data_IF_686611162030
#
_entry.id   IF_686611162030
#
_cell.length_a   1.000
_cell.length_b   1.000
_cell.length_c   1.000
_cell.angle_alpha   90.00
_cell.angle_beta   90.00
_cell.angle_gamma   90.00
#
_symmetry.space_group_name_H-M   'P 1'
#
loop_
_entity.id
_entity.type
_entity.pdbx_description
1 polymer ?
#
# COMPACT_ATOMS: atom_id res chain seq x y z
N UNK A 1 10.66 7.99 9.14
CA UNK A 1 11.56 9.63 8.83
C UNK A 1 10.68 10.17 7.99
N UNK A 2 9.67 9.79 6.46
CA UNK A 2 8.79 10.67 6.34
C UNK A 2 7.76 11.71 6.91
N UNK A 3 7.13 10.82 8.05
CA UNK A 3 6.19 11.93 8.46
C UNK A 3 6.59 12.81 9.04
N UNK A 4 8.44 12.53 9.71
CA UNK A 4 8.62 14.09 10.52
C UNK A 4 8.86 14.84 9.62
N UNK A 5 9.82 14.80 8.43
CA UNK A 5 10.37 15.57 7.28
C UNK A 5 8.66 15.68 6.78
N UNK A 6 7.82 15.87 6.46
CA UNK A 6 6.39 15.95 5.96
C UNK A 6 5.68 17.21 6.99
N UNK A 7 5.78 16.66 8.30
CA UNK A 7 4.99 17.19 9.19
C UNK A 7 6.20 18.70 9.37
N UNK A 8 7.19 18.26 9.30
CA UNK A 8 7.99 19.90 9.33
C UNK A 8 7.83 20.77 8.37
N UNK A 9 8.18 20.24 6.97
CA UNK A 9 8.05 20.57 5.62
C UNK A 9 6.40 21.55 5.99
N UNK A 10 5.45 20.93 5.98
CA UNK A 10 3.65 21.46 6.31
C UNK A 10 3.71 22.49 7.41
N UNK A 11 4.30 22.30 8.56
CA UNK A 11 4.29 22.89 9.81
C UNK A 11 5.26 24.48 9.22
N UNK A 12 6.19 24.36 8.30
CA UNK A 12 6.78 25.50 7.94
C UNK A 12 6.69 26.53 6.93
N UNK A 13 5.56 25.81 6.00
CA UNK A 13 4.86 26.39 5.08
C UNK A 13 3.39 26.66 5.33
N UNK A 14 3.24 26.12 6.18
CA UNK A 14 1.96 26.44 6.70
C UNK A 14 1.61 27.35 8.00
N UNK A 15 2.21 27.18 8.48
CA UNK A 15 2.00 27.39 9.77
C UNK A 15 3.21 29.13 10.43
N UNK A 16 4.67 28.73 10.27
CA UNK A 16 5.20 29.61 10.31
C UNK A 16 5.74 30.38 9.59
N UNK A 17 5.69 30.25 8.05
CA UNK A 17 5.75 30.66 6.91
C UNK A 17 7.05 31.45 6.86
N UNK A 18 6.95 32.41 5.64
CA UNK A 18 8.11 32.77 5.19
C UNK A 18 7.92 34.28 4.68
N UNK A 19 8.58 35.17 4.71
CA UNK A 19 8.40 36.29 4.10
C UNK A 19 8.69 37.01 2.75
N UNK A 20 8.30 37.99 2.02
CA UNK A 20 8.23 38.15 0.83
C UNK A 20 9.89 37.82 0.00
N UNK A 21 10.59 37.92 0.97
CA UNK A 21 12.40 37.67 0.13
C UNK A 21 12.48 35.82 0.38
N UNK A 22 11.38 34.88 0.69
CA UNK A 22 11.67 33.79 0.88
C UNK A 22 12.37 33.12 2.00
N UNK A 23 12.51 34.48 3.03
CA UNK A 23 13.42 33.48 4.58
C UNK A 23 12.48 33.56 5.31
N UNK A 24 12.75 32.61 6.71
CA UNK A 24 12.21 32.18 7.70
C UNK A 24 11.69 33.65 8.54
N UNK A 25 10.52 34.08 9.13
CA UNK A 25 9.99 34.56 10.00
C UNK A 25 10.80 34.87 11.11
N UNK A 26 11.44 35.62 11.58
CA UNK A 26 12.26 35.99 12.65
C UNK A 26 13.76 36.72 12.26
N UNK A 27 14.47 37.12 13.58
CA UNK A 27 15.91 37.33 13.48
C UNK A 27 16.96 36.22 13.42
N UNK A 28 17.62 35.47 11.99
CA UNK A 28 18.34 34.49 12.04
C UNK A 28 19.53 34.81 13.53
N UNK A 29 19.54 33.77 13.65
CA UNK A 29 21.25 33.03 14.64
C UNK A 29 22.08 33.23 13.52
N UNK A 30 23.03 34.29 13.56
CA UNK A 30 24.02 34.15 13.11
C UNK A 30 25.71 34.02 13.40
N UNK A 31 25.13 33.43 15.08
CA UNK A 31 26.19 33.08 15.60
C UNK A 31 26.69 31.00 15.65
N UNK A 32 25.95 30.60 14.49
CA UNK A 32 26.27 29.10 14.16
C UNK A 32 27.22 28.71 13.54
N UNK A 33 27.73 28.06 14.30
CA UNK A 33 29.41 27.36 13.39
C UNK A 33 28.78 27.20 11.57
N UNK A 34 29.86 27.36 10.92
CA UNK A 34 29.72 26.81 9.58
C UNK A 34 29.56 25.61 8.78
N UNK A 35 28.65 25.23 8.57
CA UNK A 35 28.62 23.43 7.86
C UNK A 35 29.89 22.84 7.71
N UNK A 36 30.47 21.57 8.66
CA UNK A 36 31.95 21.04 8.26
C UNK A 36 31.48 20.15 7.28
N UNK A 37 32.57 20.31 6.22
CA UNK A 37 32.63 18.82 5.25
C UNK A 37 33.26 17.72 6.01
N UNK A 38 32.42 16.62 5.76
CA UNK A 38 33.45 15.53 5.98
C UNK A 38 33.82 14.52 4.75
N UNK A 39 35.02 14.82 5.43
CA UNK A 39 36.29 14.10 4.17
C UNK A 39 36.62 13.19 4.24
N UNK A 40 36.90 11.96 3.41
CA UNK A 40 37.00 10.85 3.32
C UNK A 40 38.56 10.49 2.03
N UNK A 41 39.27 9.79 2.76
CA UNK A 41 40.79 8.83 1.72
C UNK A 41 39.97 8.03 1.29
N UNK A 42 39.89 7.92 -0.19
CA UNK A 42 39.72 6.22 -0.86
C UNK A 42 40.52 5.78 -1.21
N UNK A 43 40.88 4.46 -0.77
CA UNK A 43 42.06 3.31 -1.00
C UNK A 43 41.62 3.04 -2.16
N UNK A 44 42.25 2.31 -3.14
CA UNK A 44 41.97 1.29 -4.11
C UNK A 44 40.91 0.69 -4.03
N UNK A 45 41.01 -0.07 -3.03
CA UNK A 45 40.49 -0.74 -2.42
C UNK A 45 38.68 -0.45 -1.98
N UNK A 46 38.64 0.58 -1.65
CA UNK A 46 37.20 1.41 -1.94
C UNK A 46 36.38 1.33 -2.79
N UNK A 47 37.78 2.48 -3.41
CA UNK A 47 37.01 2.74 -5.14
C UNK A 47 36.41 1.37 -5.50
N UNK A 48 36.81 0.38 -5.70
CA UNK A 48 36.50 -1.03 -6.17
C UNK A 48 35.60 -1.31 -5.64
N UNK A 49 34.78 -1.02 -4.34
CA UNK A 49 33.55 -1.81 -3.30
C UNK A 49 32.80 -0.38 -3.96
N UNK A 50 32.86 0.89 -4.32
CA UNK A 50 32.10 1.90 -4.59
C UNK A 50 31.74 1.57 -6.04
N UNK A 51 32.29 0.87 -6.89
CA UNK A 51 32.18 0.83 -8.06
C UNK A 51 31.48 -0.40 -8.59
N UNK A 52 31.31 -1.44 -8.19
CA UNK A 52 30.86 -2.62 -7.47
C UNK A 52 29.67 -2.71 -7.01
N UNK A 53 29.62 -1.66 -5.46
CA UNK A 53 28.00 -1.32 -5.34
C UNK A 53 27.38 -0.56 -6.29
N UNK A 54 27.83 0.47 -7.00
CA UNK A 54 26.87 1.55 -8.26
C UNK A 54 26.58 0.69 -9.41
N UNK A 55 27.35 -0.92 -10.03
CA UNK A 55 27.13 -1.81 -10.86
C UNK A 55 25.97 -2.08 -10.38
N UNK A 56 25.95 -2.70 -8.64
CA UNK A 56 24.58 -3.58 -8.50
C UNK A 56 23.48 -2.78 -8.41
N UNK A 57 23.67 -1.57 -7.63
CA UNK A 57 22.28 -0.14 -7.38
C UNK A 57 21.84 -0.32 -8.68
N UNK A 58 22.79 0.08 -9.74
CA UNK A 58 22.10 0.30 -11.26
C UNK A 58 21.44 -0.45 -11.48
N UNK A 59 22.00 -1.97 -11.72
CA UNK A 59 21.18 -2.95 -12.21
C UNK A 59 19.34 -3.04 -11.44
N UNK A 60 19.94 -2.69 -9.74
CA UNK A 60 18.52 -3.21 -9.48
C UNK A 60 17.45 -1.63 -9.77
N UNK A 61 17.77 -0.80 -10.40
CA UNK A 61 17.26 0.27 -10.77
C UNK A 61 16.72 -0.02 -12.04
N UNK A 62 17.73 -0.69 -13.07
CA UNK A 62 16.95 -0.69 -14.12
C UNK A 62 15.70 -1.22 -13.95
N UNK A 63 15.88 -2.78 -13.06
CA UNK A 63 14.94 -3.87 -12.96
C UNK A 63 13.42 -3.02 -12.51
N UNK A 64 13.24 -2.43 -11.93
CA UNK A 64 12.06 -2.06 -11.70
C UNK A 64 10.94 -1.48 -12.41
N UNK A 65 10.04 -1.99 -12.85
CA UNK A 65 8.91 -1.31 -13.41
C UNK A 65 7.85 -0.58 -12.77
N UNK A 66 7.39 0.62 -13.02
CA UNK A 66 6.76 1.75 -11.75
C UNK A 66 5.70 2.44 -12.69
N UNK A 67 4.51 2.12 -11.89
CA UNK A 67 3.38 2.68 -12.13
C UNK A 67 3.06 4.26 -11.09
N UNK A 68 2.73 5.03 -11.59
CA UNK A 68 1.95 5.90 -10.14
C UNK A 68 0.65 6.89 -11.25
N UNK A 69 -0.42 6.50 -10.12
CA UNK A 69 -1.50 7.19 -10.61
C UNK A 69 -2.29 7.77 -9.60
N UNK A 70 -3.01 9.04 -9.99
CA UNK A 70 -4.38 9.37 -9.05
C UNK A 70 -5.64 8.92 -9.55
N UNK A 71 -6.40 9.04 -8.55
CA UNK A 71 -7.68 8.39 -8.87
C UNK A 71 -8.39 9.63 -8.08
N UNK A 72 -9.71 10.17 -8.88
CA UNK A 72 -10.30 10.87 -8.53
C UNK A 72 -12.02 10.73 -9.21
N UNK A 73 -11.91 9.60 -9.58
CA UNK A 73 -13.49 9.60 -9.78
C UNK A 73 -14.37 9.63 -8.64
N UNK A 74 -13.88 9.01 -7.13
CA UNK A 74 -14.51 9.25 -6.41
C UNK A 74 -13.11 8.72 -5.15
N UNK A 75 -13.60 9.02 -4.40
CA UNK A 75 -12.55 8.37 -2.75
C UNK A 75 -13.54 7.78 -1.76
N UNK A 76 -13.12 7.99 -0.63
CA UNK A 76 -13.28 6.88 0.69
C UNK A 76 -15.06 8.03 1.33
N UNK A 77 -15.48 9.09 0.74
CA UNK A 77 -16.61 9.96 0.38
C UNK A 77 -17.54 8.90 0.01
N UNK A 78 -17.46 8.06 -0.74
CA UNK A 78 -18.86 7.61 -1.93
C UNK A 78 -18.38 6.23 -1.35
N UNK A 79 -17.50 5.25 -1.34
CA UNK A 79 -17.55 4.18 -0.04
C UNK A 79 -17.83 4.18 1.10
N UNK A 80 -17.67 5.28 1.96
CA UNK A 80 -18.24 5.14 3.37
C UNK A 80 -19.85 5.27 2.58
N UNK A 81 -20.48 5.89 1.55
CA UNK A 81 -21.96 5.94 2.14
C UNK A 81 -22.43 4.95 1.48
N UNK A 82 -21.25 4.04 0.86
CA UNK A 82 -21.94 2.38 0.62
C UNK A 82 -21.72 1.29 2.03
N UNK A 83 -21.54 2.08 3.46
CA UNK A 83 -21.02 1.52 4.36
C UNK A 83 -20.20 0.16 4.12
N UNK A 84 -18.94 0.52 3.62
CA UNK A 84 -18.24 0.03 3.28
C UNK A 84 -16.92 0.71 3.94
N UNK A 85 -15.49 -0.31 4.15
CA UNK A 85 -14.14 0.17 4.76
C UNK A 85 -13.85 0.77 3.38
N UNK A 86 -12.93 1.76 3.23
CA UNK A 86 -12.58 2.37 2.35
C UNK A 86 -10.98 1.64 2.24
N UNK A 87 -10.87 0.94 3.31
CA UNK A 87 -9.33 0.51 3.03
C UNK A 87 -9.96 -1.53 2.00
N UNK A 88 -11.13 -2.12 2.85
CA UNK A 88 -11.81 -3.57 2.55
C UNK A 88 -12.07 -2.87 1.08
N UNK A 89 -12.41 -2.06 0.49
CA UNK A 89 -12.86 -2.08 -0.47
C UNK A 89 -12.07 -1.87 -1.73
N UNK A 90 -10.82 -1.02 -1.53
CA UNK A 90 -9.50 -0.71 -2.36
C UNK A 90 -8.62 -2.48 -2.18
N UNK A 91 -8.67 -3.26 -0.81
CA UNK A 91 -8.59 -4.64 -0.88
C UNK A 91 -8.74 -5.27 -1.78
N UNK A 92 -10.08 -5.32 -1.87
CA UNK A 92 -11.13 -5.91 -2.97
C UNK A 92 -10.70 -5.91 -4.05
N UNK A 93 -10.82 -4.75 -4.38
CA UNK A 93 -10.63 -4.14 -6.09
C UNK A 93 -9.57 -4.63 -6.88
N UNK A 94 -8.43 -4.65 -5.55
CA UNK A 94 -7.00 -5.21 -5.86
C UNK A 94 -7.19 -6.44 -5.95
N UNK A 95 -7.88 -7.08 -5.35
CA UNK A 95 -8.30 -9.02 -5.50
C UNK A 95 -8.98 -9.32 -7.14
N UNK A 96 -9.80 -8.27 -7.65
CA UNK A 96 -10.43 -8.39 -9.16
C UNK A 96 -9.57 -7.71 -10.04
N UNK A 97 -8.81 -6.65 -9.81
CA UNK A 97 -7.63 -6.21 -10.73
C UNK A 97 -6.61 -7.75 -11.07
N UNK A 98 -6.09 -8.12 -9.82
CA UNK A 98 -4.73 -8.97 -10.28
C UNK A 98 -5.40 -10.37 -10.96
N UNK A 99 -6.75 -10.65 -10.88
CA UNK A 99 -7.32 -11.90 -10.90
C UNK A 99 -7.67 -11.81 -12.72
N UNK A 100 -8.20 -10.38 -13.23
CA UNK A 100 -7.82 -9.54 -14.35
C UNK A 100 -6.33 -10.08 -15.06
N UNK A 101 -5.91 -9.18 -14.53
CA UNK A 101 -4.32 -9.42 -15.13
C UNK A 101 -3.62 -11.04 -15.38
N UNK A 102 -4.19 -11.53 -14.25
CA UNK A 102 -3.31 -12.86 -14.38
C UNK A 102 -4.20 -14.04 -14.72
N UNK A 103 -5.04 -14.15 -14.17
CA UNK A 103 -6.01 -15.22 -14.49
C UNK A 103 -6.09 -16.40 -13.36
N UNK A 104 -5.47 -15.90 -12.37
CA UNK A 104 -5.64 -17.01 -11.22
C UNK A 104 -5.04 -15.92 -10.04
N UNK A 105 -5.68 -16.80 -8.44
CA UNK A 105 -5.41 -16.12 -7.63
C UNK A 105 -3.76 -15.72 -7.17
N UNK A 106 -3.28 -15.52 -6.14
CA UNK A 106 -1.90 -15.25 -5.28
C UNK A 106 -2.19 -15.08 -3.94
N UNK A 107 -0.98 -15.69 -2.73
CA UNK A 107 -0.92 -14.61 -1.88
C UNK A 107 -0.63 -12.97 -1.64
N UNK A 108 -1.74 -12.80 -1.37
CA UNK A 108 -1.69 -11.37 -0.96
C UNK A 108 -1.64 -10.54 0.48
N UNK A 109 -0.25 -9.97 0.33
CA UNK A 109 0.46 -9.70 1.81
C UNK A 109 -0.79 -8.23 2.17
N UNK A 110 -1.22 -7.69 2.85
CA UNK A 110 -1.47 -6.28 3.96
C UNK A 110 -0.86 -6.27 5.13
N UNK A 111 0.11 -4.98 5.65
CA UNK A 111 0.83 -4.71 5.99
C UNK A 111 -0.64 -4.08 7.05
N UNK A 112 -0.76 -4.54 8.28
CA UNK A 112 -1.89 -4.08 9.61
C UNK A 112 -0.61 -3.73 10.43
N UNK A 113 -0.89 -2.81 11.14
CA UNK A 113 -0.16 -1.78 12.53
C UNK A 113 -0.40 -2.83 13.87
N UNK A 114 0.60 -3.18 14.90
CA UNK A 114 -0.08 -3.72 16.05
C UNK A 114 0.32 -2.93 16.95
N UNK A 115 0.04 -1.60 16.97
CA UNK A 115 0.49 -0.76 17.69
C UNK A 115 -0.51 -0.44 19.02
N UNK A 116 -1.41 -1.67 18.97
CA UNK A 116 -2.24 -1.78 20.54
C UNK A 116 -0.90 -1.85 21.47
N UNK A 117 -0.07 -2.64 20.73
CA UNK A 117 0.88 -3.56 21.71
C UNK A 117 2.30 -2.69 21.67
N UNK A 118 3.07 -2.81 22.86
CA UNK A 118 4.46 -2.67 23.58
C UNK A 118 5.60 -3.35 22.10
N UNK A 119 6.05 -2.09 21.56
CA UNK A 119 7.15 -2.41 20.38
C UNK A 119 6.10 -3.16 19.24
N UNK A 120 5.01 -3.16 19.19
CA UNK A 120 4.41 -3.22 18.16
C UNK A 120 4.61 -2.49 16.86
N UNK A 121 5.24 -3.70 15.88
CA UNK A 121 5.18 -3.69 14.37
C UNK A 121 4.31 -3.61 13.66
N UNK A 122 4.12 -4.63 12.86
CA UNK A 122 3.38 -5.03 11.96
C UNK A 122 2.86 -7.01 11.82
N UNK A 123 1.37 -7.12 11.39
CA UNK A 123 1.05 -8.23 11.12
C UNK A 123 0.48 -8.47 9.99
N UNK A 124 0.13 -9.36 9.16
CA UNK A 124 -0.19 -9.82 8.06
C UNK A 124 -1.69 -10.12 7.99
N UNK A 125 -2.70 -9.40 7.61
CA UNK A 125 -3.52 -9.49 6.42
C UNK A 125 -3.66 -10.23 5.32
N UNK A 126 -3.61 -11.60 5.14
CA UNK A 126 -4.13 -12.23 4.01
C UNK A 126 -5.33 -11.69 3.14
N UNK A 127 -5.17 -10.81 2.78
CA UNK A 127 -6.24 -10.49 1.46
C UNK A 127 -7.37 -11.13 0.57
N UNK A 128 -6.56 -11.96 0.23
CA UNK A 128 -7.18 -13.12 -0.69
C UNK A 128 -7.76 -14.41 0.15
N UNK A 129 -9.08 -14.33 0.72
CA UNK A 129 -10.19 -15.12 1.44
C UNK A 129 -11.13 -15.50 0.48
N UNK A 130 -11.40 -16.62 0.58
CA UNK A 130 -12.97 -17.17 0.08
C UNK A 130 -13.53 -16.50 -0.37
N UNK A 131 -14.03 -15.78 0.52
CA UNK A 131 -15.30 -14.86 0.28
C UNK A 131 -14.49 -13.50 -0.93
N UNK A 132 -13.38 -12.92 -1.07
CA UNK A 132 -12.65 -11.86 -1.95
C UNK A 132 -12.84 -12.87 -3.44
N UNK A 133 -12.43 -14.12 -3.38
CA UNK A 133 -12.58 -15.03 -4.74
C UNK A 133 -13.82 -15.68 -5.59
N UNK A 134 -14.60 -15.21 -4.51
CA UNK A 134 -16.28 -15.48 -4.25
C UNK A 134 -16.71 -14.73 -5.42
N UNK A 135 -16.53 -13.73 -4.89
CA UNK A 135 -16.98 -11.88 -5.24
C UNK A 135 -15.96 -11.93 -6.48
N UNK A 136 -14.94 -11.69 -6.81
CA UNK A 136 -13.96 -11.87 -7.42
C UNK A 136 -14.54 -13.01 -9.19
N UNK A 137 -14.56 -14.00 -8.61
CA UNK A 137 -15.54 -14.97 -9.68
C UNK A 137 -16.55 -14.43 -10.31
N UNK A 138 -18.04 -13.90 -9.33
CA UNK A 138 -18.59 -13.82 -9.97
C UNK A 138 -19.01 -12.27 -11.16
N UNK A 139 -18.01 -11.85 -10.80
CA UNK A 139 -17.93 -10.55 -11.67
C UNK A 139 -17.65 -11.13 -13.52
N UNK A 140 -16.93 -12.04 -13.22
CA UNK A 140 -16.94 -12.71 -14.97
C UNK A 140 -18.11 -13.92 -15.18
N UNK A 141 -18.88 -13.89 -14.63
CA UNK A 141 -19.99 -14.48 -14.54
C UNK A 141 -21.03 -14.47 -14.96
N UNK A 142 -21.68 -14.67 -16.24
CA UNK A 142 -22.64 -14.08 -16.47
C UNK A 142 -24.47 -14.61 -16.21
N UNK A 143 -24.30 -15.49 -15.50
CA UNK A 143 -25.10 -16.01 -14.90
C UNK A 143 -25.50 -15.28 -13.25
N UNK A 144 -24.48 -14.57 -12.65
CA UNK A 144 -24.78 -14.10 -11.70
C UNK A 144 -25.05 -12.51 -11.91
N UNK A 145 -26.44 -12.03 -11.04
CA UNK A 145 -27.13 -10.96 -11.10
C UNK A 145 -26.56 -9.19 -10.83
N UNK A 146 -26.30 -8.56 -10.74
CA UNK A 146 -25.74 -7.57 -10.62
C UNK A 146 -26.10 -7.16 -8.38
N UNK A 147 -27.04 -7.49 -8.19
CA UNK A 147 -27.35 -7.90 -6.82
C UNK A 147 -26.55 -9.03 -6.22
N UNK A 148 -26.27 -10.36 -6.56
CA UNK A 148 -25.92 -11.38 -6.21
C UNK A 148 -24.23 -11.37 -5.95
N UNK A 149 -23.38 -10.17 -6.78
CA UNK A 149 -21.96 -9.37 -7.11
C UNK A 149 -22.08 -9.05 -5.92
N UNK A 150 -23.11 -7.42 -5.77
CA UNK A 150 -23.37 -6.97 -4.38
C UNK A 150 -23.11 -7.69 -3.19
N UNK A 151 -24.00 -8.63 -3.19
CA UNK A 151 -24.05 -9.14 -1.74
C UNK A 151 -22.66 -9.74 -1.43
N UNK A 152 -21.84 -10.63 -2.48
CA UNK A 152 -20.67 -10.82 -2.41
C UNK A 152 -19.38 -10.06 -2.01
N UNK A 153 -19.69 -9.12 -2.93
CA UNK A 153 -18.64 -8.08 -2.30
C UNK A 153 -18.86 -7.28 -0.92
N UNK A 154 -19.89 -7.42 -0.79
CA UNK A 154 -19.91 -7.04 1.22
C UNK A 154 -19.54 -7.92 2.00
N UNK A 155 -19.69 -9.39 1.86
CA UNK A 155 -19.51 -10.44 2.40
C UNK A 155 -17.68 -10.51 2.52
N UNK A 156 -17.04 -10.16 1.52
CA UNK A 156 -15.99 -10.14 0.94
C UNK A 156 -15.54 -8.91 2.00
N UNK A 157 -15.91 -7.35 2.00
CA UNK A 157 -15.56 -6.46 2.56
C UNK A 157 -15.40 -6.63 4.01
N UNK A 158 -16.73 -7.43 4.43
CA UNK A 158 -16.73 -7.91 5.90
C UNK A 158 -15.81 -8.47 6.17
N UNK A 159 -15.44 -9.79 5.82
CA UNK A 159 -14.54 -10.69 6.04
C UNK A 159 -13.24 -9.87 6.34
N UNK A 160 -13.06 -9.23 5.10
CA UNK A 160 -11.68 -8.33 4.87
C UNK A 160 -11.30 -7.53 6.70
N UNK A 161 -12.44 -6.62 6.53
CA UNK A 161 -12.62 -6.25 7.92
C UNK A 161 -12.43 -6.87 9.40
N UNK A 162 -13.17 -7.60 8.83
CA UNK A 162 -12.70 -8.84 10.37
C UNK A 162 -11.21 -9.45 10.23
N UNK A 163 -11.03 -9.66 9.64
CA UNK A 163 -9.19 -10.17 9.66
C UNK A 163 -8.45 -9.21 10.10
N UNK A 164 -8.54 -7.64 9.27
CA UNK A 164 -8.03 -6.60 9.55
C UNK A 164 -8.43 -6.49 11.06
N UNK A 165 -9.13 -6.71 11.90
CA UNK A 165 -9.60 -6.44 13.09
C UNK A 165 -8.62 -7.20 14.02
N UNK A 166 -8.32 -8.70 13.60
CA UNK A 166 -7.83 -9.47 14.05
C UNK A 166 -6.14 -9.58 14.20
N UNK A 167 -5.93 -9.05 12.88
CA UNK A 167 -4.73 -8.52 12.84
C UNK A 167 -3.88 -7.85 13.74
N UNK A 168 -4.71 -6.13 13.77
CA UNK A 168 -4.14 -5.27 15.02
C UNK A 168 -4.41 -5.38 16.35
N UNK A 169 -4.86 -6.52 16.68
CA UNK A 169 -5.08 -6.99 17.80
C UNK A 169 -4.85 -8.37 18.46
N UNK A 170 -3.54 -8.80 17.08
CA UNK A 170 -2.48 -9.81 17.08
C UNK A 170 -3.15 -10.85 17.70
N UNK A 171 -4.30 -11.25 16.80
CA UNK A 171 -4.68 -12.75 16.48
C UNK A 171 -4.78 -13.44 14.84
N UNK A 172 -3.58 -12.79 14.35
CA UNK A 172 -3.20 -12.92 13.17
C UNK A 172 -2.32 -13.71 13.24
N UNK A 173 -1.97 -15.04 12.36
CA UNK A 173 -1.04 -15.81 11.89
C UNK A 173 0.26 -15.90 11.99
N UNK A 174 0.49 -14.92 10.90
CA UNK A 174 1.80 -14.90 9.91
C UNK A 174 2.53 -14.76 11.36
N UNK A 175 2.95 -13.65 11.72
CA UNK A 175 3.46 -13.41 13.00
C UNK A 175 4.36 -14.54 13.70
N UNK A 176 2.94 -15.01 14.01
CA UNK A 176 3.07 -16.33 14.99
C UNK A 176 3.85 -17.36 14.59
N UNK A 177 3.63 -17.83 13.01
CA UNK A 177 4.01 -18.82 12.10
C UNK A 177 5.71 -18.37 12.34
N UNK A 178 5.97 -17.48 11.68
CA UNK A 178 7.34 -17.07 11.40
C UNK A 178 7.97 -17.37 13.31
N UNK A 179 7.45 -17.34 14.24
CA UNK A 179 8.08 -17.25 15.57
C UNK A 179 8.52 -18.80 15.60
N UNK A 180 7.01 -19.70 15.41
CA UNK A 180 7.22 -21.35 15.60
C UNK A 180 8.59 -21.42 14.25
N UNK A 181 8.90 -21.21 13.11
CA UNK A 181 10.00 -20.95 12.51
C UNK A 181 11.13 -21.14 12.79
N UNK A 182 11.55 -19.45 13.32
CA UNK A 182 12.58 -19.21 14.28
C UNK A 182 13.26 -20.11 15.24
N UNK A 183 11.84 -20.47 15.96
CA UNK A 183 12.17 -21.55 17.16
C UNK A 183 12.20 -23.08 16.45
N UNK A 184 12.24 -23.50 15.31
CA UNK A 184 11.99 -24.98 15.38
C UNK A 184 13.49 -24.67 14.56
N UNK A 185 14.38 -23.79 14.09
CA UNK A 185 15.30 -23.36 13.68
C UNK A 185 16.44 -23.40 14.32
N UNK A 186 16.23 -22.52 15.92
CA UNK A 186 16.79 -22.65 17.05
C UNK A 186 17.46 -24.19 17.14
N UNK A 187 16.49 -24.86 17.76
CA UNK A 187 16.22 -26.06 18.45
C UNK A 187 16.37 -27.58 17.20
N UNK A 188 16.83 -26.98 15.98
CA UNK A 188 17.35 -28.61 15.13
C UNK A 188 15.91 -28.98 14.85
N UNK A 189 14.75 -28.46 15.04
CA UNK A 189 13.42 -29.38 14.46
C UNK A 189 12.85 -29.10 13.28
N UNK A 190 12.96 -30.05 12.16
CA UNK A 190 12.72 -30.09 10.95
C UNK A 190 11.10 -30.23 10.87
N UNK A 191 10.54 -28.96 9.95
CA UNK A 191 8.90 -28.57 10.52
C UNK A 191 8.36 -28.68 8.90
N UNK A 192 8.36 -29.73 7.98
CA UNK A 192 7.71 -30.20 6.30
C UNK A 192 6.43 -28.60 6.47
N UNK A 193 5.51 -28.86 7.35
CA UNK A 193 4.32 -27.71 7.37
C UNK A 193 5.16 -26.24 7.46
N UNK A 194 6.24 -26.03 8.17
CA UNK A 194 6.44 -24.76 8.27
C UNK A 194 7.53 -24.06 6.90
N UNK A 195 8.08 -25.27 6.55
CA UNK A 195 8.89 -25.09 5.09
C UNK A 195 8.03 -24.90 4.07
N UNK A 196 6.93 -25.70 4.20
CA UNK A 196 5.74 -25.44 2.53
C UNK A 196 5.10 -24.13 3.00
N UNK A 197 4.89 -24.02 4.01
CA UNK A 197 3.57 -22.53 4.31
C UNK A 197 4.18 -20.97 4.11
N UNK A 198 5.61 -21.25 4.68
CA UNK A 198 6.88 -19.95 4.37
C UNK A 198 7.44 -20.03 3.44
N UNK A 199 7.24 -20.94 2.40
CA UNK A 199 8.25 -20.94 0.88
C UNK A 199 7.08 -20.19 -0.01
N UNK A 200 5.96 -20.33 0.00
CA UNK A 200 4.91 -19.78 -0.70
C UNK A 200 5.07 -17.98 -1.27
N UNK A 201 5.55 -17.48 -2.08
CA UNK A 201 5.76 -16.69 -2.20
C UNK A 201 4.47 -15.08 -2.32
N UNK A 202 4.18 -14.08 -1.93
CA UNK A 202 3.84 -12.96 -1.88
C UNK A 202 3.61 -12.44 -3.37
N UNK A 203 3.03 -12.96 -4.02
CA UNK A 203 2.81 -12.07 -5.17
C UNK A 203 2.04 -10.82 -5.61
N UNK A 204 1.28 -10.89 -4.57
CA UNK A 204 0.63 -9.06 -4.39
C UNK A 204 0.92 -8.89 -3.19
N UNK A 205 1.81 -8.06 -2.33
CA UNK A 205 1.93 -7.11 -1.40
C UNK A 205 1.61 -5.79 -0.89
N UNK A 206 0.78 -5.19 -0.48
CA UNK A 206 0.07 -4.33 -0.25
C UNK A 206 0.04 -3.58 1.06
N UNK A 207 0.29 -1.93 1.07
CA UNK A 207 0.44 -1.37 2.48
C UNK A 207 -1.06 0.28 1.86
N UNK A 208 -1.31 0.18 2.94
CA UNK A 208 -2.01 1.36 2.96
C UNK A 208 -0.91 2.37 3.49
N UNK A 209 -0.76 3.68 2.91
CA UNK A 209 0.17 4.54 3.83
C UNK A 209 -1.10 5.84 4.06
N UNK A 210 -0.78 5.89 5.75
CA UNK A 210 -1.47 6.80 6.34
C UNK A 210 -1.71 8.28 5.77
N UNK A 211 -1.75 9.12 5.54
CA UNK A 211 -1.81 10.64 4.98
C UNK A 211 -2.25 12.05 6.48
N UNK A 212 -1.14 11.97 7.25
CA UNK A 212 -2.03 12.89 8.62
C UNK A 212 -1.99 14.47 8.44
N UNK A 213 -1.06 14.92 7.18
CA UNK A 213 -0.70 16.63 7.03
C UNK A 213 -1.54 16.87 6.51
N UNK A 214 -2.75 16.10 5.78
CA UNK A 214 -4.22 16.79 5.38
C UNK A 214 -5.18 17.62 6.54
N UNK A 215 -4.75 17.12 7.69
CA UNK A 215 -5.57 18.07 8.10
C UNK A 215 -5.22 19.59 8.55
N UNK A 216 -3.93 19.78 8.10
CA UNK A 216 -3.45 21.17 8.04
C UNK A 216 -3.47 22.02 7.27
N UNK A 217 -4.20 21.55 5.75
CA UNK A 217 -4.79 22.81 5.29
C UNK A 217 -5.79 22.49 4.18
N UNK A 218 -6.75 22.53 3.26
CA UNK A 218 -7.73 22.00 2.89
C UNK A 218 -7.29 21.87 1.32
N UNK A 219 -7.70 20.31 1.23
CA UNK A 219 -7.15 20.29 0.10
C UNK A 219 -8.20 20.53 -1.09
N UNK A 220 -9.57 21.54 -0.96
CA UNK A 220 -10.05 22.23 -1.70
C UNK A 220 -9.34 23.16 -2.26
N UNK A 221 -8.59 23.84 -1.07
CA UNK A 221 -8.20 25.10 -1.50
C UNK A 221 -6.79 25.32 -2.15
N UNK A 222 -5.95 23.95 -1.93
CA UNK A 222 -4.19 23.41 -2.11
C UNK A 222 -4.34 21.89 -2.69
N UNK A 223 -5.00 21.79 -3.80
CA UNK A 223 -5.05 20.89 -4.60
C UNK A 223 -3.66 20.13 -4.81
N UNK A 224 -2.80 21.09 -5.01
CA UNK A 224 -1.17 20.47 -5.58
C UNK A 224 -0.26 20.45 -4.47
N UNK A 225 -1.34 19.89 -2.94
CA UNK A 225 -0.03 20.16 -1.76
C UNK A 225 -0.31 18.75 -1.46
N UNK A 226 -0.53 17.95 -1.73
CA UNK A 226 -1.24 15.92 -1.84
C UNK A 226 0.13 15.35 -2.28
N UNK A 227 0.72 14.78 -1.81
CA UNK A 227 2.06 14.07 -2.46
C UNK A 227 1.15 12.64 -2.91
N UNK A 228 1.62 12.40 -4.03
CA UNK A 228 1.26 10.45 -4.28
C UNK A 228 1.87 9.47 -3.36
N UNK A 229 2.75 9.98 -2.23
CA UNK A 229 3.32 9.13 -1.61
C UNK A 229 4.45 8.53 -2.34
N UNK A 230 4.78 7.55 -1.20
CA UNK A 230 5.78 6.44 -1.52
C UNK A 230 4.62 5.04 -1.70
N UNK A 231 6.01 4.49 -2.33
CA UNK A 231 5.62 2.77 -2.30
C UNK A 231 6.90 2.21 -2.03
N UNK A 232 6.98 0.90 -2.40
CA UNK A 232 7.99 -0.21 -2.72
C UNK A 232 7.86 -1.11 -3.24
N UNK A 233 8.96 -1.88 -3.69
CA UNK A 233 9.14 -2.55 -4.79
C UNK A 233 8.68 -4.38 -4.14
N UNK A 234 8.20 -5.33 -5.90
CA UNK A 234 7.74 -6.22 -5.42
C UNK A 234 8.08 -6.78 -4.52
N UNK A 235 8.26 -7.93 -3.13
CA UNK A 235 8.59 -9.07 -2.70
C UNK A 235 9.24 -10.93 -3.28
N UNK A 236 8.03 -10.65 -4.77
CA UNK A 236 8.67 -11.92 -5.38
C UNK A 236 8.85 -11.39 -6.89
N UNK A 237 9.63 -12.02 -7.56
CA UNK A 237 10.24 -11.50 -9.06
C UNK A 237 9.12 -11.53 -10.25
N UNK A 238 7.92 -12.59 -10.12
CA UNK A 238 6.93 -12.85 -10.92
C UNK A 238 5.54 -11.64 -10.04
N UNK A 239 6.11 -10.97 -8.70
CA UNK A 239 4.59 -10.09 -8.61
C UNK A 239 4.77 -8.51 -8.34
N UNK A 240 3.53 -8.07 -7.58
CA UNK A 240 3.33 -6.84 -7.85
C UNK A 240 3.96 -6.00 -6.31
N UNK A 241 4.38 -5.60 -5.70
CA UNK A 241 4.32 -3.79 -5.11
C UNK A 241 3.03 -2.75 -4.92
N UNK A 242 2.27 -2.87 -4.16
CA UNK A 242 1.27 -1.76 -4.49
C UNK A 242 1.16 -1.25 -3.06
N UNK A 243 1.09 0.24 -2.90
CA UNK A 243 1.19 1.51 -1.96
C UNK A 243 -0.36 2.09 -2.22
N UNK A 244 -0.85 2.50 -1.15
CA UNK A 244 -2.08 3.10 -2.19
C UNK A 244 -2.08 4.26 -0.42
N UNK A 245 -2.74 5.50 -0.92
CA UNK A 245 -2.99 6.92 -0.46
C UNK A 245 -4.76 7.15 -0.32
N UNK A 246 -5.56 7.32 0.77
CA UNK A 246 -6.79 7.71 0.67
C UNK A 246 -6.58 8.71 1.25
N UNK A 247 -6.31 10.10 0.09
CA UNK A 247 -6.19 11.56 0.56
C UNK A 247 -7.59 12.51 0.35
N UNK A 248 -7.68 12.57 1.58
CA UNK A 248 -9.68 13.86 1.62
C UNK A 248 -10.96 12.99 1.40
N UNK A 249 -11.52 13.00 1.20
CA UNK A 249 -13.07 12.50 0.02
C UNK A 249 -13.05 11.84 -1.17
N UNK A 250 -12.08 12.46 -1.88
CA UNK A 250 -12.26 11.83 -3.49
C UNK A 250 -11.06 11.68 -3.69
N UNK A 251 -10.16 11.77 -3.26
CA UNK A 251 -8.57 11.44 -3.77
C UNK A 251 -7.98 9.85 -3.50
N UNK A 252 -7.33 9.35 -4.18
CA UNK A 252 -6.62 7.71 -3.72
C UNK A 252 -5.49 7.78 -4.76
N UNK A 253 -4.08 7.88 -4.16
CA UNK A 253 -3.20 7.74 -5.17
C UNK A 253 -2.87 6.18 -4.74
N UNK A 254 -2.70 5.68 -5.64
CA UNK A 254 -2.02 4.47 -5.84
C UNK A 254 -0.26 4.37 -6.79
N UNK A 255 0.30 3.82 -5.77
CA UNK A 255 2.08 3.49 -6.36
C UNK A 255 2.36 1.45 -6.56
N UNK A 256 1.94 1.56 -7.78
CA UNK A 256 2.18 -0.07 -8.21
C UNK A 256 3.91 0.00 -9.06
N UNK A 257 4.49 -0.90 -8.41
CA UNK A 257 6.28 -1.38 -8.64
C UNK A 257 5.92 -3.39 -9.33
N UNK A 258 6.53 -3.32 -9.90
CA UNK A 258 7.03 -4.87 -10.60
C UNK A 258 8.29 -5.04 -11.53
N UNK A 259 9.19 -6.08 -12.00
CA UNK A 259 10.05 -5.74 -12.69
C UNK A 259 9.89 -6.40 -14.01
N UNK A 260 10.67 -5.58 -14.46
CA UNK A 260 10.86 -5.41 -15.70
C UNK A 260 10.87 -6.92 -16.86
N UNK A 261 12.51 -7.49 -15.65
CA UNK A 261 12.36 -9.22 -16.06
C UNK A 261 11.33 -10.35 -15.96
N UNK A 262 10.91 -9.77 -15.29
CA UNK A 262 8.90 -10.88 -15.24
C UNK A 262 8.12 -10.62 -16.48
N UNK A 263 7.95 -11.66 -17.51
CA UNK A 263 7.07 -11.65 -18.49
C UNK A 263 5.85 -11.89 -17.76
N UNK A 264 5.16 -11.60 -16.73
CA UNK A 264 3.72 -11.97 -16.34
C UNK A 264 3.35 -10.52 -15.34
N UNK A 265 4.35 -10.08 -15.36
CA UNK A 265 3.82 -8.39 -14.98
C UNK A 265 3.89 -7.28 -15.56
N UNK A 266 2.84 -6.16 -15.40
CA UNK A 266 3.29 -4.91 -16.08
C UNK A 266 2.76 -3.89 -15.07
N UNK A 267 3.51 -3.30 -14.56
CA UNK A 267 2.64 -2.12 -13.45
C UNK A 267 1.64 -1.22 -14.19
N UNK A 268 2.42 -0.74 -15.51
CA UNK A 268 0.74 -0.21 -16.41
C UNK A 268 -0.43 -0.48 -16.42
N UNK A 269 -0.19 -2.19 -17.15
CA UNK A 269 -1.37 -2.53 -17.24
C UNK A 269 -2.10 -2.87 -15.93
N UNK A 270 -1.45 -3.52 -15.09
CA UNK A 270 -1.82 -3.53 -13.64
C UNK A 270 -2.78 -2.17 -12.85
N UNK A 271 -2.08 -0.99 -13.19
CA UNK A 271 -2.64 0.24 -12.56
C UNK A 271 -3.84 0.32 -13.62
N UNK A 272 -4.20 0.02 -14.84
CA UNK A 272 -5.36 0.43 -15.88
C UNK A 272 -6.29 -0.94 -15.38
N UNK A 273 -6.01 -1.90 -14.45
CA UNK A 273 -6.78 -3.26 -14.29
C UNK A 273 -7.46 -2.66 -12.89
N UNK A 274 -6.35 -1.89 -11.58
CA UNK A 274 -7.20 -1.50 -10.62
C UNK A 274 -8.15 -0.60 -10.67
N UNK A 275 -8.22 0.43 -11.42
CA UNK A 275 -8.84 1.56 -12.08
C UNK A 275 -10.29 1.22 -12.68
N UNK A 276 -10.04 0.23 -13.27
CA UNK A 276 -11.57 -0.44 -13.91
C UNK A 276 -12.22 -0.95 -12.84
N UNK A 277 -10.95 -2.10 -12.21
CA UNK A 277 -12.03 -2.80 -10.76
C UNK A 277 -12.88 -1.94 -9.83
N UNK A 278 -11.95 -0.42 -9.30
CA UNK A 278 -12.55 0.44 -8.37
C UNK A 278 -13.60 0.82 -8.98
N UNK A 279 -14.09 1.32 -10.50
CA UNK A 279 -14.98 1.68 -11.15
C UNK A 279 -15.89 0.74 -11.28
N UNK A 280 -15.69 -0.09 -11.55
CA UNK A 280 -16.77 -1.48 -11.92
C UNK A 280 -17.57 -1.97 -10.33
N UNK A 281 -16.74 -1.70 -9.23
CA UNK A 281 -17.65 -2.17 -8.13
C UNK A 281 -18.13 -1.37 -7.49
N UNK A 282 -17.60 0.03 -7.51
CA UNK A 282 -18.67 1.19 -7.43
C UNK A 282 -20.10 1.26 -8.29
N UNK A 283 -19.86 1.01 -9.88
CA UNK A 283 -21.14 1.00 -10.09
C UNK A 283 -22.11 -0.10 -9.57
N UNK A 284 -22.20 -1.44 -9.03
CA UNK A 284 -22.98 -2.53 -7.86
C UNK A 284 -23.71 -1.34 -7.13
N UNK A 285 -22.96 -0.48 -6.22
CA UNK A 285 -23.20 0.46 -5.54
C UNK A 285 -24.33 1.13 -5.40
N UNK A 286 -24.72 1.78 -7.30
CA UNK A 286 -25.18 3.14 -7.24
C UNK A 286 -26.67 1.74 -7.71
N UNK A 287 -26.93 0.97 -7.87
CA UNK A 287 -28.15 -0.34 -8.39
C UNK A 287 -28.39 -0.58 -6.96
N UNK A 288 -28.58 0.36 -6.02
CA UNK A 288 -29.61 -0.16 -4.62
C UNK A 288 -30.44 1.25 -4.75
N UNK A 289 -31.79 0.87 -5.01
CA UNK A 289 -33.00 1.54 -4.59
C UNK A 289 -32.56 2.23 -3.18
N UNK A 290 -32.97 3.33 -2.79
CA UNK A 290 -32.61 4.21 -1.43
C UNK A 290 -33.60 3.61 -0.98
N UNK A 291 -33.39 2.62 -0.14
CA UNK A 291 -34.39 2.21 0.44
C UNK A 291 -34.65 3.07 2.18
N UNK A 292 -35.38 4.02 2.13
CA UNK A 292 -35.64 5.08 2.72
C UNK A 292 -35.78 4.14 4.19
N UNK A 293 -35.01 3.87 5.35
CA UNK A 293 -35.50 3.70 6.38
C UNK A 293 -36.32 4.24 6.87
N UNK A 294 -37.11 3.72 7.22
CA UNK A 294 -38.39 4.46 8.49
C UNK A 294 -38.40 4.75 9.34
#
# INVERSE_FOLDING_TARGET
>A
MGHLWEFMLATDQLLLGYCNGGHCQGVPNTDLLPPQRLLWDFPEECIQAIDASYGEARALAEEVDFCCFCFSAFGKGLIKKCRTSPDSFIQIALQLAHFRDRGHFCLTYEASMTRLFREGRTETVRSCTREATAFVRSMSDPSCSPSDRLQLFQTAAEKHQQMYRLAMTGAGIDRHLFCLYVMSRYLGVKSPFLDKVLSEPWRLSTSQTPQQQIRMFSLEAYPDYVSSGGGFGPVADDGYGVSYIIAGEKLITFHISSKFSSPETDSKRFGANIRQAMVDIAALMDMQPRQKAR
#
